data_IF_300810715436
#
_entry.id   IF_300810715436
#
_cell.length_a   1.000
_cell.length_b   1.000
_cell.length_c   1.000
_cell.angle_alpha   90.00
_cell.angle_beta   90.00
_cell.angle_gamma   90.00
#
_symmetry.space_group_name_H-M   'P 1'
#
loop_
_entity.id
_entity.type
_entity.pdbx_description
1 polymer ?
#
# COMPACT_ATOMS: atom_id res chain seq x y z
N UNK A 1 -7.51 14.47 -21.46
CA UNK A 1 -6.74 13.40 -21.49
C UNK A 1 -6.25 13.12 -22.97
N UNK A 2 -7.47 13.23 -23.68
CA UNK A 2 -7.37 13.36 -25.30
C UNK A 2 -5.97 14.19 -25.57
N UNK A 3 -6.34 15.48 -25.41
CA UNK A 3 -5.51 16.35 -25.62
C UNK A 3 -4.11 16.59 -25.30
N UNK A 4 -3.71 15.89 -24.44
CA UNK A 4 -2.39 15.26 -23.48
C UNK A 4 -1.76 14.42 -24.79
N UNK A 5 -2.65 12.86 -24.75
CA UNK A 5 -1.89 12.11 -25.72
C UNK A 5 -1.66 12.69 -27.07
N UNK A 6 -2.26 13.28 -27.77
CA UNK A 6 -2.07 14.03 -28.75
C UNK A 6 -0.95 14.90 -28.90
N UNK A 7 -0.47 15.44 -27.45
CA UNK A 7 0.62 16.66 -27.72
C UNK A 7 1.54 15.95 -27.62
N UNK A 8 1.98 14.30 -27.23
CA UNK A 8 3.12 13.87 -27.56
C UNK A 8 3.36 13.85 -28.90
N UNK A 9 2.80 13.64 -30.02
CA UNK A 9 2.86 13.35 -31.02
C UNK A 9 3.99 14.86 -31.80
N UNK A 10 3.11 15.72 -31.17
CA UNK A 10 3.95 17.40 -31.15
C UNK A 10 5.05 17.57 -30.83
N UNK A 11 5.56 16.57 -30.42
CA UNK A 11 7.19 16.38 -29.61
C UNK A 11 6.69 17.00 -28.17
N UNK A 12 8.64 16.47 -27.13
CA UNK A 12 8.23 16.92 -25.80
C UNK A 12 8.47 18.16 -25.19
N UNK A 13 8.68 19.20 -25.60
CA UNK A 13 8.04 20.59 -25.08
C UNK A 13 6.89 20.73 -24.87
N UNK A 14 6.22 20.63 -26.60
CA UNK A 14 4.52 20.39 -26.56
C UNK A 14 3.78 20.19 -25.54
N UNK A 15 4.19 18.56 -25.27
CA UNK A 15 3.67 17.82 -24.44
C UNK A 15 3.67 18.40 -22.61
N UNK A 16 5.26 18.58 -22.61
CA UNK A 16 5.33 19.36 -21.42
C UNK A 16 4.36 20.76 -20.82
N UNK A 17 4.38 21.24 -21.99
CA UNK A 17 3.89 22.80 -21.63
C UNK A 17 2.00 22.61 -22.14
N UNK A 18 1.29 21.72 -22.61
CA UNK A 18 0.05 20.79 -22.20
C UNK A 18 -0.04 20.14 -21.01
N UNK A 19 0.53 19.48 -20.27
CA UNK A 19 0.08 18.95 -19.11
C UNK A 19 0.97 19.86 -18.44
N UNK A 20 1.51 21.01 -18.44
CA UNK A 20 1.75 22.25 -17.24
C UNK A 20 0.48 23.12 -17.23
N UNK A 21 -0.26 22.93 -18.31
CA UNK A 21 -1.19 23.88 -18.36
C UNK A 21 -2.87 23.26 -17.75
N UNK A 22 -2.47 22.05 -17.81
CA UNK A 22 -3.76 20.94 -17.18
C UNK A 22 -3.37 20.94 -15.89
N UNK A 23 -2.18 20.46 -15.32
CA UNK A 23 -1.84 20.10 -14.03
C UNK A 23 -1.25 21.43 -12.84
N UNK A 24 -1.80 21.69 -12.33
CA UNK A 24 -0.45 22.24 -11.64
C UNK A 24 -0.04 21.51 -10.29
N UNK A 25 1.38 21.51 -10.04
CA UNK A 25 2.44 21.08 -8.76
C UNK A 25 2.64 21.78 -7.92
N UNK A 26 2.00 21.30 -7.00
CA UNK A 26 2.38 22.02 -5.60
C UNK A 26 3.74 21.79 -5.02
N UNK A 27 4.56 22.67 -5.33
CA UNK A 27 5.82 22.68 -5.08
C UNK A 27 5.99 22.36 -3.40
N UNK A 28 5.34 22.67 -2.47
CA UNK A 28 5.58 22.05 -1.38
C UNK A 28 5.75 20.69 -0.88
N UNK A 29 4.66 20.03 -1.51
CA UNK A 29 4.74 18.87 -1.40
C UNK A 29 5.86 17.67 -2.15
N UNK A 30 7.10 18.68 -2.88
CA UNK A 30 8.14 17.83 -3.27
C UNK A 30 8.45 17.20 -2.49
N UNK A 31 8.98 15.51 -2.58
CA UNK A 31 10.24 15.32 -1.78
C UNK A 31 11.40 15.26 -1.88
N UNK A 32 11.73 16.60 -1.14
CA UNK A 32 13.24 17.59 -1.17
C UNK A 32 13.90 16.41 -0.39
N UNK A 33 14.99 16.35 -0.84
CA UNK A 33 16.31 15.81 0.32
C UNK A 33 16.67 16.98 0.91
N UNK A 34 16.37 16.66 2.37
CA UNK A 34 17.18 17.48 3.35
C UNK A 34 18.66 17.66 3.14
N UNK A 35 19.44 16.26 2.80
CA UNK A 35 20.97 16.50 3.12
C UNK A 35 21.90 17.35 1.59
N UNK A 36 20.74 17.25 0.77
CA UNK A 36 21.22 17.55 -0.53
C UNK A 36 21.29 19.44 -0.67
N UNK A 37 19.26 19.67 0.26
CA UNK A 37 19.10 21.22 0.45
C UNK A 37 20.50 22.01 1.72
N UNK A 38 20.88 20.87 2.29
CA UNK A 38 21.93 21.76 3.51
C UNK A 38 23.21 21.77 2.72
N UNK A 39 23.66 21.25 2.05
CA UNK A 39 25.03 21.67 1.21
C UNK A 39 24.66 22.98 -0.16
N UNK A 40 23.70 22.73 -0.46
CA UNK A 40 23.23 23.98 -1.24
C UNK A 40 23.13 25.36 -0.60
N UNK A 41 22.73 25.32 0.82
CA UNK A 41 22.81 26.51 1.36
C UNK A 41 23.63 26.91 1.98
N UNK A 42 24.63 25.94 2.19
CA UNK A 42 25.96 26.04 2.55
C UNK A 42 26.79 26.65 1.49
N UNK A 43 26.78 25.91 0.46
CA UNK A 43 27.64 26.46 -0.81
C UNK A 43 27.00 28.37 -1.15
N UNK A 44 25.41 28.14 -1.28
CA UNK A 44 25.16 29.32 -1.28
C UNK A 44 25.80 30.50 -0.38
N UNK A 45 25.93 30.11 1.15
CA UNK A 45 26.79 31.40 2.06
C UNK A 45 28.15 31.52 1.83
N UNK A 46 28.42 30.17 0.98
CA UNK A 46 30.32 30.45 0.75
C UNK A 46 30.24 31.30 -0.67
N UNK A 47 28.80 32.16 -1.04
CA UNK A 47 29.35 32.76 -2.09
C UNK A 47 29.26 32.48 -3.50
N UNK A 48 29.02 30.92 -3.64
CA UNK A 48 28.88 30.82 -5.23
C UNK A 48 27.06 30.64 -5.41
N UNK A 49 26.98 31.65 -6.67
CA UNK A 49 25.99 30.91 -7.74
C UNK A 49 25.22 30.27 -7.88
N UNK A 50 23.83 29.99 -7.62
CA UNK A 50 22.85 28.66 -7.59
C UNK A 50 21.75 28.96 -8.70
N UNK A 51 22.04 27.89 -9.77
CA UNK A 51 20.96 28.07 -10.85
C UNK A 51 20.29 26.62 -11.02
N UNK A 52 18.74 27.04 -10.78
CA UNK A 52 17.97 25.47 -10.80
C UNK A 52 17.67 25.46 -12.40
N UNK A 53 18.51 24.09 -12.68
CA UNK A 53 18.56 23.71 -14.26
C UNK A 53 17.89 22.70 -14.55
N UNK A 54 16.51 22.66 -15.40
CA UNK A 54 15.29 21.26 -15.27
C UNK A 54 15.00 21.36 -16.86
N UNK A 55 14.59 20.19 -16.77
CA UNK A 55 14.11 19.41 -18.19
C UNK A 55 12.67 20.00 -17.87
N UNK A 56 11.85 20.24 -16.70
CA UNK A 56 10.39 20.15 -16.20
C UNK A 56 10.43 22.04 -16.96
N UNK A 57 8.92 21.83 -17.33
CA UNK A 57 8.26 22.70 -17.97
C UNK A 57 8.58 24.15 -16.65
N UNK A 58 8.68 25.43 -17.48
CA UNK A 58 9.26 26.46 -16.68
C UNK A 58 8.21 26.99 -15.30
N UNK A 59 7.37 26.77 -15.75
CA UNK A 59 6.05 26.80 -14.52
C UNK A 59 6.78 26.36 -13.59
N UNK A 60 6.56 24.82 -13.29
CA UNK A 60 7.20 23.58 -12.43
C UNK A 60 8.67 24.19 -11.89
N UNK A 61 9.82 24.46 -12.26
CA UNK A 61 10.74 24.93 -12.36
C UNK A 61 10.67 26.30 -11.31
N UNK A 62 10.06 27.77 -11.65
CA UNK A 62 10.05 28.52 -11.05
C UNK A 62 9.19 28.33 -9.73
N UNK A 63 7.94 27.27 -9.57
CA UNK A 63 7.07 27.39 -8.23
C UNK A 63 8.18 26.43 -7.38
N UNK A 64 8.93 25.96 -8.15
CA UNK A 64 9.57 24.94 -6.86
C UNK A 64 11.16 26.00 -6.33
N UNK A 65 11.59 26.84 -7.56
CA UNK A 65 12.84 28.32 -6.98
C UNK A 65 12.00 28.74 -5.79
N UNK A 66 10.53 28.78 -6.41
CA UNK A 66 10.07 30.41 -4.96
C UNK A 66 9.44 29.57 -4.18
N UNK A 67 9.19 28.23 -3.22
CA UNK A 67 9.25 27.32 -2.72
C UNK A 67 10.35 27.45 -2.02
N UNK A 68 11.64 27.17 -1.96
CA UNK A 68 13.00 27.09 -1.86
C UNK A 68 13.62 28.85 -2.27
N UNK A 69 12.70 29.65 -1.53
CA UNK A 69 13.35 30.90 -1.18
C UNK A 69 14.42 31.46 -0.98
N UNK A 70 15.33 32.20 -1.52
CA UNK A 70 16.58 32.22 -1.68
C UNK A 70 17.63 31.50 -1.58
N UNK A 71 17.11 30.44 -2.09
CA UNK A 71 18.47 29.13 -2.02
C UNK A 71 18.77 29.86 -3.89
N UNK A 72 17.91 29.78 -5.18
CA UNK A 72 18.72 30.05 -6.31
C UNK A 72 18.31 31.11 -7.13
N UNK A 73 19.29 31.69 -7.92
CA UNK A 73 19.66 33.04 -8.08
C UNK A 73 18.84 32.76 -9.71
N UNK A 74 19.11 32.06 -10.31
CA UNK A 74 18.07 31.78 -11.49
C UNK A 74 17.27 30.54 -11.63
N UNK A 75 16.36 30.44 -12.77
CA UNK A 75 16.41 29.33 -13.16
C UNK A 75 15.98 28.99 -14.42
N UNK A 76 16.78 28.18 -15.26
CA UNK A 76 16.73 27.82 -16.45
C UNK A 76 15.35 26.01 -16.49
N UNK A 77 14.70 26.79 -17.17
CA UNK A 77 13.78 24.92 -17.70
C UNK A 77 13.34 25.05 -19.29
N UNK A 78 12.63 24.16 -19.19
CA UNK A 78 11.66 23.79 -20.55
C UNK A 78 10.79 24.70 -21.09
N UNK A 79 10.92 25.40 -21.95
CA UNK A 79 9.74 26.11 -22.70
C UNK A 79 9.32 25.56 -23.39
N UNK A 80 8.19 26.48 -24.59
CA UNK A 80 7.03 25.34 -25.51
C UNK A 80 8.00 25.28 -26.52
N UNK A 81 9.32 26.08 -26.70
CA UNK A 81 10.12 25.70 -28.15
C UNK A 81 11.65 25.20 -27.60
N UNK A 82 11.97 25.19 -26.72
CA UNK A 82 13.28 24.02 -25.91
C UNK A 82 13.11 23.66 -25.10
N UNK A 83 13.37 22.07 -25.39
CA UNK A 83 13.76 20.56 -24.95
C UNK A 83 14.89 20.84 -24.16
N UNK A 84 14.76 21.60 -22.60
CA UNK A 84 16.15 22.03 -21.97
C UNK A 84 16.77 20.17 -21.20
N UNK A 85 17.12 19.07 -22.20
CA UNK A 85 17.66 17.97 -21.96
C UNK A 85 19.17 17.44 -22.41
N UNK A 86 19.36 16.87 -21.80
CA UNK A 86 20.92 16.23 -21.82
C UNK A 86 22.04 17.15 -22.43
N UNK A 87 22.36 17.31 -23.89
CA UNK A 87 23.16 17.53 -24.84
C UNK A 87 22.48 19.47 -25.36
N UNK A 88 21.67 19.09 -24.89
CA UNK A 88 20.61 20.65 -25.40
C UNK A 88 20.88 21.67 -24.01
N UNK A 89 21.07 20.86 -22.78
CA UNK A 89 21.56 21.11 -21.51
C UNK A 89 22.59 21.78 -21.25
N UNK A 90 23.59 21.38 -21.54
CA UNK A 90 25.02 20.92 -21.87
C UNK A 90 25.58 22.55 -23.04
N UNK A 91 24.95 22.27 -23.85
CA UNK A 91 25.73 23.49 -24.62
C UNK A 91 24.90 24.51 -24.30
N UNK A 92 23.68 24.85 -23.63
CA UNK A 92 23.19 26.12 -22.99
C UNK A 92 23.87 26.70 -22.27
N UNK A 93 24.06 25.61 -21.12
CA UNK A 93 25.39 25.79 -19.79
C UNK A 93 26.62 26.36 -20.46
N UNK A 94 27.35 25.52 -21.04
CA UNK A 94 28.44 25.99 -22.02
C UNK A 94 28.65 27.54 -22.73
N UNK A 95 27.53 27.78 -22.92
CA UNK A 95 27.36 29.19 -24.08
C UNK A 95 27.43 29.94 -22.91
N UNK A 96 26.71 30.02 -21.49
CA UNK A 96 26.45 30.71 -20.23
C UNK A 96 27.58 30.91 -19.47
N UNK A 97 27.97 29.97 -19.34
CA UNK A 97 29.42 29.86 -18.11
C UNK A 97 30.73 29.50 -18.51
N UNK A 98 30.93 29.03 -19.56
CA UNK A 98 31.71 28.57 -20.47
C UNK A 98 32.32 27.27 -20.26
N UNK A 99 33.24 26.67 -21.00
CA UNK A 99 33.32 24.51 -20.84
C UNK A 99 33.76 24.99 -19.82
N UNK A 100 33.51 24.36 -18.57
CA UNK A 100 34.60 24.12 -17.24
C UNK A 100 34.04 24.90 -16.68
N UNK A 101 33.33 25.82 -16.90
CA UNK A 101 33.17 26.79 -15.98
C UNK A 101 31.86 26.39 -14.64
N UNK A 102 31.02 25.36 -14.83
CA UNK A 102 30.17 25.52 -13.93
C UNK A 102 30.64 23.69 -13.31
N UNK A 103 29.91 23.89 -11.76
CA UNK A 103 29.84 22.38 -11.42
C UNK A 103 28.60 22.27 -10.94
N UNK A 104 28.15 20.50 -11.69
CA UNK A 104 26.71 20.40 -12.10
C UNK A 104 26.35 19.23 -11.25
N UNK A 105 25.04 19.46 -10.42
CA UNK A 105 24.09 18.48 -9.80
C UNK A 105 23.52 17.74 -10.31
N UNK A 106 23.13 16.14 -10.88
CA UNK A 106 22.65 15.78 -11.84
C UNK A 106 22.65 14.10 -11.56
N UNK A 107 21.51 13.47 -11.47
CA UNK A 107 21.01 12.38 -11.09
C UNK A 107 21.29 10.62 -12.31
N UNK A 108 21.20 10.68 -13.80
CA UNK A 108 21.16 10.35 -14.80
C UNK A 108 21.92 10.13 -15.72
N UNK A 109 21.80 9.10 -16.60
CA UNK A 109 22.56 9.25 -18.10
C UNK A 109 22.58 10.07 -18.70
N UNK A 110 21.07 10.91 -18.81
CA UNK A 110 21.64 11.92 -19.62
C UNK A 110 22.01 13.40 -18.88
N UNK A 111 22.46 13.11 -17.69
CA UNK A 111 23.26 14.15 -17.39
C UNK A 111 25.26 14.07 -17.83
N UNK A 112 25.44 12.88 -18.20
CA UNK A 112 26.79 12.79 -18.94
C UNK A 112 27.09 13.51 -19.47
N UNK A 113 26.13 14.13 -20.70
CA UNK A 113 26.42 14.99 -21.87
C UNK A 113 26.51 16.28 -20.75
N UNK A 114 25.91 16.52 -20.31
CA UNK A 114 26.49 17.77 -19.41
C UNK A 114 27.84 17.72 -18.29
N UNK A 115 27.99 17.01 -17.45
CA UNK A 115 29.21 16.43 -16.55
C UNK A 115 30.29 16.49 -17.62
N UNK A 116 30.21 16.29 -19.30
CA UNK A 116 31.77 16.44 -20.26
C UNK A 116 31.89 17.95 -19.99
N UNK A 117 31.54 18.88 -20.18
CA UNK A 117 31.48 20.33 -20.00
C UNK A 117 31.22 20.82 -18.49
N UNK A 118 31.30 20.21 -17.30
CA UNK A 118 31.44 20.78 -16.09
C UNK A 118 32.86 20.89 -15.76
N UNK A 119 33.52 21.62 -14.89
CA UNK A 119 34.56 21.40 -13.92
C UNK A 119 34.51 20.11 -12.95
N UNK A 120 33.00 20.17 -11.85
CA UNK A 120 33.09 19.06 -11.43
C UNK A 120 31.79 18.75 -11.48
N UNK A 121 31.83 17.31 -10.97
CA UNK A 121 30.12 16.50 -11.07
C UNK A 121 29.71 16.22 -9.58
N UNK A 122 28.47 16.45 -9.12
CA UNK A 122 27.54 15.76 -7.73
C UNK A 122 26.68 15.19 -8.55
N UNK A 123 26.86 14.16 -8.20
CA UNK A 123 26.48 13.05 -8.36
C UNK A 123 24.87 12.92 -6.95
N UNK A 124 23.55 12.95 -7.26
CA UNK A 124 22.74 12.88 -6.57
C UNK A 124 22.00 11.84 -6.96
N UNK A 125 21.79 10.46 -5.60
CA UNK A 125 20.85 9.23 -6.83
C UNK A 125 21.33 8.43 -7.50
N UNK A 126 22.38 8.91 -8.01
CA UNK A 126 22.87 8.68 -9.27
C UNK A 126 23.24 6.76 -9.45
N UNK A 127 22.69 6.13 -10.78
CA UNK A 127 23.38 4.50 -10.29
C UNK A 127 24.57 4.63 -10.34
N UNK A 128 25.26 3.25 -10.17
CA UNK A 128 26.35 3.05 -9.81
C UNK A 128 27.28 3.37 -11.06
N UNK A 129 26.38 2.63 -12.44
CA UNK A 129 27.01 2.11 -13.81
C UNK A 129 27.13 4.05 -14.25
N UNK A 130 26.22 4.61 -13.91
CA UNK A 130 26.29 6.35 -14.28
C UNK A 130 27.37 7.03 -13.35
N UNK A 131 27.62 6.68 -12.35
CA UNK A 131 28.90 7.21 -11.13
C UNK A 131 29.95 6.93 -12.23
N UNK A 132 30.21 5.80 -12.47
CA UNK A 132 31.85 4.83 -12.89
C UNK A 132 31.74 5.36 -14.19
N UNK A 133 30.67 6.46 -15.04
CA UNK A 133 30.34 6.82 -16.46
C UNK A 133 31.44 8.59 -16.36
N UNK A 134 30.97 9.06 -15.17
CA UNK A 134 31.06 10.51 -14.63
C UNK A 134 32.52 10.61 -15.63
N UNK A 135 33.10 11.58 -16.74
CA UNK A 135 33.76 12.32 -17.33
C UNK A 135 35.03 12.93 -16.29
N UNK A 136 34.18 13.52 -15.21
CA UNK A 136 34.87 14.78 -14.74
C UNK A 136 35.28 14.49 -13.12
N UNK A 137 35.60 15.37 -12.46
CA UNK A 137 35.87 14.90 -11.04
C UNK A 137 34.86 15.00 -10.01
N UNK A 138 34.83 14.12 -9.07
CA UNK A 138 33.84 13.91 -8.10
C UNK A 138 33.83 15.07 -7.51
N UNK A 139 32.82 16.48 -6.95
CA UNK A 139 33.46 17.06 -5.66
C UNK A 139 32.50 16.38 -4.56
N UNK A 140 31.49 16.00 -4.85
CA UNK A 140 30.20 16.05 -3.69
C UNK A 140 29.23 14.76 -4.15
N UNK A 141 29.04 13.72 -3.10
CA UNK A 141 28.30 11.98 -3.64
C UNK A 141 27.18 12.38 -2.83
N UNK A 142 25.50 12.19 -3.38
CA UNK A 142 24.71 12.11 -2.10
C UNK A 142 23.85 10.88 -2.95
N UNK A 143 24.18 9.47 -2.16
CA UNK A 143 24.19 8.58 -2.60
C UNK A 143 22.16 8.02 -2.35
N UNK A 144 21.51 7.59 -3.52
CA UNK A 144 20.33 7.08 -2.82
C UNK A 144 19.81 5.92 -1.72
N UNK A 145 18.90 6.17 -0.80
CA UNK A 145 18.89 4.88 0.16
C UNK A 145 18.64 3.20 -0.71
N UNK A 146 19.65 2.83 -0.15
CA UNK A 146 19.85 1.63 -1.19
C UNK A 146 18.99 0.09 -0.61
N UNK A 147 18.23 0.24 -0.21
CA UNK A 147 16.84 -0.88 0.21
C UNK A 147 16.04 -1.49 -1.04
N UNK A 148 16.09 -1.58 -2.25
CA UNK A 148 15.65 -1.93 -3.29
C UNK A 148 14.30 -2.42 -2.96
N UNK A 149 15.16 -4.22 -2.17
CA UNK A 149 14.14 -5.64 -2.02
C UNK A 149 12.86 -4.69 -0.74
N UNK A 150 13.45 -3.73 0.19
CA UNK A 150 12.43 -3.29 1.54
C UNK A 150 11.76 -2.29 0.72
N UNK A 151 11.77 -1.82 0.00
CA UNK A 151 11.13 -0.55 -1.09
C UNK A 151 9.92 -1.19 -1.64
N UNK A 152 10.31 -2.15 -2.47
CA UNK A 152 9.32 -3.47 -3.05
C UNK A 152 8.21 -4.30 -2.31
N UNK A 153 9.07 -4.41 -1.29
CA UNK A 153 8.09 -5.44 -0.10
C UNK A 153 7.18 -4.25 0.65
N UNK A 154 7.07 -3.02 1.37
CA UNK A 154 6.62 -1.83 1.33
C UNK A 154 5.76 -1.56 0.49
N UNK A 155 5.98 -1.48 -1.40
CA UNK A 155 5.16 -0.94 -2.18
C UNK A 155 3.52 -2.23 -2.38
N UNK A 156 4.36 -3.28 -2.48
CA UNK A 156 3.68 -4.64 -2.87
C UNK A 156 2.83 -4.27 -1.31
N UNK A 157 3.34 -4.21 0.08
CA UNK A 157 2.73 -4.38 1.15
C UNK A 157 2.63 -6.25 1.64
N UNK A 158 4.19 -6.54 1.65
CA UNK A 158 3.85 -7.84 1.92
C UNK A 158 3.43 -8.66 3.40
N UNK A 159 3.48 -7.47 3.81
CA UNK A 159 3.05 -7.54 5.47
C UNK A 159 1.30 -7.93 5.43
N UNK A 160 0.38 -7.72 4.25
CA UNK A 160 -1.03 -7.62 3.98
C UNK A 160 -1.21 -8.68 3.65
N UNK A 161 -0.25 -9.57 3.02
CA UNK A 161 -0.43 -11.23 2.27
C UNK A 161 -1.02 -12.21 3.26
N UNK A 162 -0.64 -12.01 4.51
CA UNK A 162 -1.52 -13.26 5.51
C UNK A 162 -2.43 -12.93 5.66
N UNK A 163 -3.48 -11.91 5.00
CA UNK A 163 -4.80 -11.96 4.90
C UNK A 163 -5.63 -12.63 3.92
N UNK A 164 -4.87 -13.03 2.89
CA UNK A 164 -5.11 -13.75 1.73
C UNK A 164 -4.95 -15.23 1.93
N UNK A 165 -4.37 -15.57 3.27
CA UNK A 165 -4.63 -17.33 3.96
C UNK A 165 -5.88 -17.56 4.18
N UNK A 166 -6.75 -16.50 4.74
CA UNK A 166 -8.04 -16.67 4.77
C UNK A 166 -8.95 -17.59 3.54
N UNK A 167 -8.09 -18.08 2.41
CA UNK A 167 -8.66 -19.24 1.43
C UNK A 167 -8.35 -20.14 1.99
N UNK A 168 -8.07 -20.88 2.86
CA UNK A 168 -7.42 -22.18 3.32
C UNK A 168 -8.81 -22.29 4.79
N UNK A 169 -9.20 -21.49 5.12
CA UNK A 169 -10.12 -21.86 5.92
C UNK A 169 -11.34 -22.74 5.71
N UNK A 170 -11.87 -22.80 4.44
CA UNK A 170 -12.65 -24.21 4.27
C UNK A 170 -11.95 -25.18 4.17
N UNK A 171 -10.74 -25.83 3.96
CA UNK A 171 -10.11 -26.59 3.97
C UNK A 171 -9.89 -27.25 5.80
N UNK A 172 -10.09 -26.14 6.29
CA UNK A 172 -8.87 -26.61 7.12
C UNK A 172 -10.61 -27.01 8.13
N UNK A 173 -11.72 -26.29 7.90
CA UNK A 173 -13.08 -26.62 8.74
C UNK A 173 -13.73 -28.01 7.94
N UNK A 174 -13.22 -28.74 6.97
CA UNK A 174 -13.90 -29.10 6.20
C UNK A 174 -13.04 -30.85 6.85
N UNK A 175 -11.70 -30.71 7.12
CA UNK A 175 -10.87 -32.08 7.88
C UNK A 175 -10.45 -32.82 6.31
N UNK A 176 -9.67 -32.12 5.38
CA UNK A 176 -9.39 -32.92 4.54
C UNK A 176 -7.53 -32.31 4.07
N UNK A 177 -7.22 -31.77 5.35
CA UNK A 177 -5.88 -31.04 5.65
C UNK A 177 -4.60 -32.25 4.79
N UNK A 178 -4.94 -33.51 4.45
CA UNK A 178 -4.39 -34.25 3.79
C UNK A 178 -4.34 -34.03 2.34
N UNK A 179 -5.11 -33.69 1.67
CA UNK A 179 -5.39 -33.28 0.08
C UNK A 179 -4.40 -32.32 -0.33
N UNK A 180 -2.94 -32.30 -0.92
CA UNK A 180 -2.19 -31.92 -0.91
C UNK A 180 -2.04 -31.20 -1.95
N UNK A 181 -3.21 -31.94 -2.98
CA UNK A 181 -3.64 -30.83 -4.30
C UNK A 181 -4.55 -29.74 -4.19
N UNK A 182 -5.60 -29.80 -3.00
CA UNK A 182 -6.17 -28.64 -2.80
C UNK A 182 -5.26 -27.50 -1.93
N UNK A 183 -4.31 -28.43 -0.53
CA UNK A 183 -3.75 -27.20 -0.35
C UNK A 183 -2.84 -26.31 -1.46
N UNK A 184 -2.45 -27.46 -2.38
CA UNK A 184 -1.54 -26.40 -3.50
C UNK A 184 -2.18 -25.32 -4.31
N UNK A 185 -3.36 -25.85 -4.60
CA UNK A 185 -4.17 -24.55 -5.34
C UNK A 185 -4.82 -23.85 -4.33
N UNK A 186 -5.01 -24.04 -3.47
CA UNK A 186 -5.25 -22.68 -2.23
C UNK A 186 -4.33 -22.20 -2.05
N UNK A 187 -3.18 -22.44 -1.82
CA UNK A 187 -1.40 -21.71 -1.69
C UNK A 187 -1.55 -20.54 -3.11
N UNK A 188 -1.38 -21.71 -4.34
CA UNK A 188 -1.35 -20.29 -5.58
C UNK A 188 -2.74 -19.58 -5.99
N UNK A 189 -4.12 -19.83 -5.38
CA UNK A 189 -4.79 -18.78 -4.83
C UNK A 189 -4.90 -17.89 -3.80
N UNK A 190 -3.85 -17.92 -2.57
CA UNK A 190 -3.88 -17.06 -1.67
C UNK A 190 -2.76 -16.00 -2.62
N UNK A 191 -1.30 -16.57 -3.44
CA UNK A 191 -0.55 -15.67 -3.72
C UNK A 191 -1.48 -14.91 -5.32
N UNK A 192 -2.35 -15.32 -5.79
CA UNK A 192 -2.78 -15.00 -7.23
C UNK A 192 -3.58 -13.51 -6.06
N UNK A 193 -4.22 -13.84 -5.41
CA UNK A 193 -5.09 -12.73 -4.36
C UNK A 193 -4.13 -11.63 -3.69
N UNK A 194 -3.10 -12.43 -3.16
CA UNK A 194 -1.97 -11.13 -2.96
C UNK A 194 -1.69 -10.22 -3.94
N UNK A 195 -1.15 -10.70 -5.45
CA UNK A 195 -0.89 -10.33 -6.47
C UNK A 195 -1.89 -8.99 -6.88
N UNK A 196 -2.63 -9.38 -6.77
CA UNK A 196 -4.32 -8.31 -7.35
C UNK A 196 -4.43 -7.68 -6.27
N UNK A 197 -4.02 -8.09 -4.44
CA UNK A 197 -4.32 -6.94 -3.92
C UNK A 197 -3.33 -6.04 -3.69
N UNK A 198 -1.54 -6.12 -4.21
CA UNK A 198 -0.93 -5.14 -4.41
C UNK A 198 -0.74 -4.78 -5.36
N UNK A 199 -1.63 -5.24 -6.49
CA UNK A 199 -1.98 -4.14 -7.76
C UNK A 199 -2.82 -3.11 -7.02
N UNK A 200 -3.72 -3.54 -6.65
CA UNK A 200 -4.76 -2.06 -6.15
C UNK A 200 -4.31 -1.35 -4.95
N UNK A 201 -3.59 -2.23 -3.66
CA UNK A 201 -2.58 -0.94 -3.21
C UNK A 201 -1.45 0.19 -3.86
N UNK A 202 -0.47 -0.41 -4.40
CA UNK A 202 -0.30 0.40 -5.91
C UNK A 202 -1.17 1.50 -6.32
N UNK A 203 -2.28 1.49 -7.06
CA UNK A 203 -3.26 1.77 -7.81
C UNK A 203 -3.83 2.44 -7.08
N UNK A 204 -4.12 2.15 -5.77
CA UNK A 204 -4.76 3.83 -4.91
C UNK A 204 -3.68 4.98 -4.32
N UNK A 205 -2.21 4.00 -3.95
CA UNK A 205 -1.14 4.70 -3.84
C UNK A 205 -0.68 5.96 -4.55
N UNK A 206 -1.23 5.34 -5.87
CA UNK A 206 -0.81 6.38 -7.17
C UNK A 206 -1.60 7.32 -7.06
N UNK A 207 -3.33 6.90 -7.30
CA UNK A 207 -4.58 8.00 -7.22
C UNK A 207 -4.43 8.81 -6.13
N UNK A 208 -3.91 8.70 -4.98
CA UNK A 208 -3.91 9.00 -3.58
C UNK A 208 -2.69 10.46 -3.43
N UNK A 209 -1.63 9.92 -4.41
CA UNK A 209 -0.39 10.91 -3.96
C UNK A 209 -0.05 11.83 -3.54
N UNK A 210 -0.70 12.92 -3.79
CA UNK A 210 -0.81 14.18 -3.63
C UNK A 210 -1.26 13.82 -1.96
N UNK A 211 -2.19 13.87 -1.67
CA UNK A 211 -3.06 13.84 -0.03
C UNK A 211 -1.89 12.80 0.74
N UNK A 212 -1.28 12.10 0.05
CA UNK A 212 -0.28 10.96 0.92
C UNK A 212 1.31 11.77 1.09
N UNK A 213 1.34 12.84 0.17
CA UNK A 213 2.82 13.41 0.45
C UNK A 213 2.38 14.79 1.90
N UNK A 214 0.51 14.77 1.61
CA UNK A 214 0.71 15.83 3.01
C UNK A 214 0.40 14.99 4.09
N UNK A 215 0.09 13.88 4.52
CA UNK A 215 0.28 13.10 5.56
C UNK A 215 1.17 13.01 6.57
N UNK A 216 1.33 13.06 7.51
CA UNK A 216 2.38 12.94 8.44
C UNK A 216 3.02 11.36 8.58
N UNK A 217 2.32 10.72 8.37
CA UNK A 217 2.97 8.91 7.98
C UNK A 217 2.64 8.67 6.40
N UNK A 218 2.07 8.64 5.78
CA UNK A 218 1.54 8.22 4.62
C UNK A 218 2.65 8.88 3.40
N UNK A 219 3.62 10.16 3.83
CA UNK A 219 4.31 11.03 2.98
C UNK A 219 5.96 9.56 2.99
N UNK A 220 5.87 8.61 4.04
CA UNK A 220 6.73 7.82 4.21
C UNK A 220 6.39 6.58 3.01
N UNK A 221 5.25 6.61 2.44
CA UNK A 221 4.99 5.51 1.44
C UNK A 221 6.19 5.72 0.11
N UNK A 222 6.15 4.49 -0.59
CA UNK A 222 7.55 4.28 -1.57
C UNK A 222 6.88 5.44 -2.95
N UNK A 223 6.20 5.45 -3.62
CA UNK A 223 5.37 6.64 -3.72
C UNK A 223 5.90 7.67 -3.71
N UNK A 224 4.98 8.26 -2.53
CA UNK A 224 5.06 9.64 -2.25
C UNK A 224 6.19 9.90 -1.95
N UNK A 225 7.21 9.08 -1.26
CA UNK A 225 8.21 9.62 -0.88
C UNK A 225 9.46 10.14 -2.07
N UNK A 226 9.15 9.15 -3.04
CA UNK A 226 9.82 8.95 -4.03
C UNK A 226 10.76 8.05 -3.88
N UNK A 227 10.95 6.93 -3.06
CA UNK A 227 11.95 5.68 -3.14
C UNK A 227 12.11 4.72 -4.28
N UNK A 228 10.25 4.75 -4.77
CA UNK A 228 9.85 4.17 -5.94
C UNK A 228 9.47 5.21 -7.00
N UNK A 229 9.70 4.88 -7.64
CA UNK A 229 9.74 5.64 -8.99
C UNK A 229 8.10 5.81 -9.54
N UNK A 230 7.38 6.56 -10.12
CA UNK A 230 6.19 6.58 -10.42
C UNK A 230 5.69 6.01 -11.71
N UNK A 231 6.99 5.94 -13.02
CA UNK A 231 6.33 4.50 -14.03
C UNK A 231 6.40 3.43 -13.82
N UNK A 232 7.53 3.00 -12.94
CA UNK A 232 7.70 1.77 -12.46
C UNK A 232 6.26 1.34 -11.61
N UNK A 233 6.11 2.09 -10.55
CA UNK A 233 4.41 1.86 -10.03
C UNK A 233 3.43 1.58 -10.90
N UNK A 234 3.40 2.82 -12.20
CA UNK A 234 2.06 2.55 -13.33
C UNK A 234 2.60 0.99 -13.84
N UNK A 235 3.69 0.74 -14.04
CA UNK A 235 3.98 -0.67 -14.63
C UNK A 235 3.66 -1.86 -14.05
N UNK A 236 3.51 -1.55 -12.82
CA UNK A 236 3.96 -2.87 -11.69
C UNK A 236 1.93 -3.44 -11.42
N UNK A 237 1.37 -2.21 -11.69
CA UNK A 237 0.40 -2.52 -11.34
C UNK A 237 -0.89 -3.57 -12.24
N UNK A 238 -0.29 -3.07 -13.66
CA UNK A 238 -0.50 -4.57 -15.17
C UNK A 238 -0.37 -5.65 -14.82
N UNK A 239 1.06 -5.34 -14.12
CA UNK A 239 1.88 -6.65 -14.27
C UNK A 239 1.45 -8.27 -13.20
N UNK A 240 0.87 -7.22 -12.03
CA UNK A 240 1.01 -7.51 -10.83
C UNK A 240 -0.82 -8.51 -11.13
N UNK A 241 -1.78 -7.56 -11.83
CA UNK A 241 -2.85 -8.01 -12.04
C UNK A 241 -2.67 -9.10 -13.20
N UNK A 242 -1.67 -9.21 -14.30
CA UNK A 242 -1.70 -10.06 -15.05
C UNK A 242 -1.41 -11.50 -15.09
N UNK A 243 -0.50 -11.24 -13.77
CA UNK A 243 0.35 -12.24 -12.88
C UNK A 243 -0.52 -12.93 -12.21
N UNK A 244 -1.28 -12.32 -11.12
CA UNK A 244 -2.35 -12.82 -10.39
C UNK A 244 -3.82 -13.50 -11.11
N UNK A 245 -3.93 -12.86 -11.92
CA UNK A 245 -5.00 -13.57 -13.32
C UNK A 245 -4.56 -14.44 -13.80
N UNK A 246 -3.51 -14.35 -14.52
CA UNK A 246 -2.91 -15.75 -14.59
C UNK A 246 -2.86 -16.95 -13.93
N UNK A 247 -2.20 -16.96 -12.45
CA UNK A 247 -2.40 -17.93 -12.10
C UNK A 247 -4.19 -18.37 -11.10
N UNK A 248 -4.70 -17.42 -11.05
CA UNK A 248 -6.12 -17.68 -10.75
C UNK A 248 -6.82 -18.70 -11.91
N UNK A 249 -5.98 -18.44 -13.25
CA UNK A 249 -6.76 -18.83 -14.25
C UNK A 249 -6.41 -20.52 -14.43
N UNK A 250 -5.03 -20.53 -14.10
CA UNK A 250 -4.40 -21.59 -13.81
C UNK A 250 -5.13 -22.60 -12.98
N UNK A 251 -5.28 -22.51 -11.90
CA UNK A 251 -5.95 -22.96 -10.65
C UNK A 251 -7.39 -23.10 -11.07
N UNK A 252 -8.07 -22.66 -11.01
CA UNK A 252 -9.44 -22.62 -11.15
C UNK A 252 -10.37 -22.34 -12.34
N UNK A 253 -9.65 -22.16 -13.91
CA UNK A 253 -10.41 -21.82 -14.92
C UNK A 253 -10.99 -20.62 -15.06
N UNK A 254 -11.90 -19.97 -15.94
CA UNK A 254 -12.47 -18.81 -15.52
C UNK A 254 -13.04 -18.45 -14.55
N UNK A 255 -14.12 -19.98 -13.86
CA UNK A 255 -14.16 -19.25 -12.77
C UNK A 255 -13.64 -18.67 -11.50
N UNK A 256 -12.40 -19.08 -11.07
CA UNK A 256 -11.89 -18.22 -10.47
C UNK A 256 -11.21 -17.02 -10.85
N UNK A 257 -11.14 -16.87 -12.23
CA UNK A 257 -10.41 -14.98 -12.91
C UNK A 257 -11.78 -14.75 -12.85
N UNK A 258 -12.67 -14.93 -12.77
CA UNK A 258 -14.39 -14.09 -12.65
C UNK A 258 -14.17 -13.48 -10.73
N UNK A 259 -14.04 -14.57 -10.27
CA UNK A 259 -14.10 -14.23 -8.71
C UNK A 259 -12.97 -13.23 -8.29
N UNK A 260 -11.91 -13.33 -8.55
CA UNK A 260 -10.92 -12.35 -8.89
C UNK A 260 -10.85 -11.19 -9.06
N UNK A 261 -11.62 -11.00 -10.08
CA UNK A 261 -12.01 -9.88 -11.00
C UNK A 261 -13.05 -9.24 -10.11
N UNK A 262 -13.92 -9.97 -9.48
CA UNK A 262 -15.29 -9.37 -8.66
C UNK A 262 -14.72 -8.79 -7.34
N UNK A 263 -13.61 -9.44 -6.85
CA UNK A 263 -12.85 -9.02 -5.64
C UNK A 263 -11.99 -8.06 -5.86
N UNK A 264 -11.77 -7.63 -6.56
CA UNK A 264 -10.87 -6.53 -7.25
C UNK A 264 -11.63 -5.32 -7.22
N UNK A 265 -13.06 -5.64 -8.11
CA UNK A 265 -13.47 -4.40 -8.60
C UNK A 265 -14.45 -4.30 -6.93
N UNK A 266 -15.01 -5.34 -6.23
CA UNK A 266 -15.27 -4.59 -5.09
C UNK A 266 -14.26 -4.37 -3.90
N UNK A 267 -12.86 -4.45 -4.01
CA UNK A 267 -11.52 -3.31 -3.61
C UNK A 267 -11.88 -2.03 -4.10
N UNK A 268 -11.90 -1.92 -5.33
CA UNK A 268 -12.00 -0.65 -5.79
C UNK A 268 -13.32 0.54 -5.29
N UNK A 269 -14.36 -0.49 -5.64
CA UNK A 269 -15.72 0.46 -5.43
C UNK A 269 -15.49 0.60 -3.59
N UNK A 270 -14.88 -0.14 -2.78
CA UNK A 270 -14.52 0.14 -1.08
C UNK A 270 -13.78 1.63 -1.48
N UNK A 271 -12.70 1.43 -2.14
CA UNK A 271 -12.19 2.75 -2.10
C UNK A 271 -11.98 3.17 -2.03
N UNK A 272 -13.21 4.15 -3.63
CA UNK A 272 -13.71 4.97 -3.88
C UNK A 272 -14.36 5.69 -3.31
N UNK A 273 -15.19 4.74 -2.90
CA UNK A 273 -16.53 5.25 -2.45
C UNK A 273 -17.71 4.34 -1.26
N UNK A 274 -17.46 3.13 -0.96
CA UNK A 274 -18.00 2.86 0.36
C UNK A 274 -17.02 2.91 1.90
N UNK A 275 -15.78 3.18 1.43
CA UNK A 275 -15.57 3.58 2.63
C UNK A 275 -15.43 5.18 3.10
N UNK A 276 -16.39 5.72 2.27
CA UNK A 276 -16.64 7.21 2.65
C UNK A 276 -18.26 7.18 3.31
N UNK A 277 -18.86 5.79 3.61
CA UNK A 277 -20.37 6.21 4.25
C UNK A 277 -20.09 5.36 5.51
N UNK A 278 -20.50 5.86 6.46
CA UNK A 278 -20.90 5.31 7.66
C UNK A 278 -21.14 4.03 7.78
N UNK A 279 -20.96 2.80 8.67
CA UNK A 279 -21.50 1.62 8.72
C UNK A 279 -21.23 0.64 7.38
N UNK A 280 -21.42 1.05 6.21
CA UNK A 280 -21.21 0.80 5.15
C UNK A 280 -20.05 -0.01 4.64
N UNK A 281 -18.77 1.18 5.16
CA UNK A 281 -17.01 0.93 5.38
C UNK A 281 -17.34 -0.43 6.08
N UNK A 282 -17.57 -0.69 6.99
CA UNK A 282 -17.62 -1.43 8.10
C UNK A 282 -17.95 -3.20 7.76
N UNK A 283 -18.95 -3.28 7.33
CA UNK A 283 -19.91 -4.35 6.47
C UNK A 283 -19.26 -4.52 5.39
N UNK A 284 -18.79 -3.58 4.36
CA UNK A 284 -18.09 -4.00 3.15
C UNK A 284 -16.92 -4.74 3.68
N UNK A 285 -16.38 -4.25 4.85
CA UNK A 285 -14.67 -4.79 4.82
C UNK A 285 -14.91 -6.10 5.48
N UNK A 286 -16.21 -6.61 6.44
CA UNK A 286 -16.35 -7.57 6.18
C UNK A 286 -16.65 -8.85 5.67
N UNK A 287 -17.55 -7.90 4.93
CA UNK A 287 -17.52 -9.19 3.30
C UNK A 287 -16.68 -9.01 2.27
N UNK A 288 -15.42 -8.48 2.59
CA UNK A 288 -14.59 -8.94 1.98
C UNK A 288 -13.41 -9.90 2.30
N UNK A 289 -13.71 -10.20 3.55
CA UNK A 289 -12.63 -10.90 4.60
C UNK A 289 -13.93 -12.20 3.95
N UNK A 290 -15.08 -12.15 4.25
CA UNK A 290 -15.82 -13.55 4.32
C UNK A 290 -15.58 -13.98 2.47
N UNK A 291 -15.64 -13.26 1.22
CA UNK A 291 -15.53 -12.99 0.27
C UNK A 291 -13.81 -14.24 0.20
N UNK A 292 -12.93 -13.75 0.69
CA UNK A 292 -12.01 -14.56 0.37
C UNK A 292 -11.88 -15.96 0.82
N UNK A 293 -12.66 -16.05 1.84
CA UNK A 293 -12.97 -17.56 2.59
C UNK A 293 -14.12 -18.14 1.21
N UNK A 294 -14.99 -17.43 0.75
CA UNK A 294 -15.77 -17.97 -0.88
C UNK A 294 -14.92 -18.68 -1.67
N UNK A 295 -14.35 -18.28 -2.13
CA UNK A 295 -12.84 -17.71 -2.75
C UNK A 295 -12.33 -19.23 -2.69
N UNK A 296 -12.05 -19.37 -1.87
CA UNK A 296 -10.80 -20.59 -0.74
C UNK A 296 -12.12 -22.01 -1.00
N UNK A 297 -13.23 -21.93 -0.80
CA UNK A 297 -14.31 -22.95 -0.44
C UNK A 297 -14.36 -23.53 -2.11
N UNK A 298 -14.75 -22.61 -2.67
CA UNK A 298 -14.72 -22.94 -4.43
C UNK A 298 -13.59 -23.43 -4.89
N UNK A 299 -12.25 -23.10 -4.98
CA UNK A 299 -10.91 -23.36 -5.48
C UNK A 299 -10.99 -24.85 -4.78
N UNK A 300 -11.07 -25.11 -2.87
CA UNK A 300 -11.41 -26.68 -2.65
C UNK A 300 -12.17 -27.37 -2.81
N UNK A 301 -12.69 -27.12 -3.52
CA UNK A 301 -14.45 -27.79 -3.56
C UNK A 301 -15.11 -28.41 -2.01
N UNK A 302 -14.88 -27.42 -1.06
CA UNK A 302 -15.50 -27.44 0.10
C UNK A 302 -16.37 -25.71 0.29
N UNK A 303 -17.32 -25.69 -0.16
CA UNK A 303 -18.36 -25.19 -0.16
C UNK A 303 -18.24 -24.64 1.27
N UNK A 304 -18.33 -22.89 1.93
CA UNK A 304 -18.20 -22.38 3.22
C UNK A 304 -20.06 -22.80 3.40
N UNK A 305 -20.13 -22.76 4.76
CA UNK A 305 -21.73 -23.31 4.98
C UNK A 305 -21.65 -21.90 6.20
N UNK A 306 -23.30 -22.30 6.02
CA UNK A 306 -24.04 -20.98 7.01
C UNK A 306 -23.53 -20.87 7.96
N UNK A 307 -23.49 -21.62 8.72
CA UNK A 307 -22.57 -21.61 10.20
C UNK A 307 -20.95 -20.65 10.11
N UNK A 308 -20.25 -21.38 8.83
CA UNK A 308 -18.93 -20.73 8.68
C UNK A 308 -18.89 -19.12 8.16
N UNK A 309 -19.73 -19.00 7.46
CA UNK A 309 -20.02 -17.89 6.60
C UNK A 309 -20.51 -16.97 8.12
N UNK A 310 -21.67 -17.07 8.80
CA UNK A 310 -22.27 -16.13 9.65
C UNK A 310 -21.41 -15.42 11.14
N UNK A 311 -20.71 -17.14 11.55
CA UNK A 311 -19.90 -17.04 12.08
C UNK A 311 -18.51 -15.89 11.85
N UNK A 312 -17.58 -16.46 10.68
CA UNK A 312 -16.57 -15.42 10.06
C UNK A 312 -17.57 -14.02 9.51
N UNK A 313 -18.46 -13.70 9.28
CA UNK A 313 -18.58 -12.35 8.83
C UNK A 313 -18.98 -11.60 9.91
N UNK A 314 -19.81 -12.15 11.34
CA UNK A 314 -20.09 -11.21 12.65
C UNK A 314 -18.74 -11.20 13.13
N UNK A 315 -17.35 -12.28 13.04
CA UNK A 315 -16.40 -12.20 13.76
C UNK A 315 -15.20 -11.00 13.23
N UNK A 316 -15.58 -10.74 11.44
CA UNK A 316 -14.73 -9.66 10.71
C UNK A 316 -15.52 -8.07 10.95
N UNK A 317 -16.92 -8.26 11.38
CA UNK A 317 -17.72 -7.16 11.47
C UNK A 317 -16.87 -6.50 12.62
N UNK A 318 -17.27 -7.27 13.70
CA UNK A 318 -16.50 -7.06 14.95
C UNK A 318 -15.40 -5.89 14.95
N UNK A 319 -14.11 -6.97 14.50
CA UNK A 319 -12.76 -6.54 14.23
C UNK A 319 -12.97 -5.24 13.87
N UNK A 320 -13.84 -4.72 12.22
CA UNK A 320 -14.16 -3.63 11.16
C UNK A 320 -14.43 -3.00 12.67
N UNK A 321 -15.10 -2.83 13.44
CA UNK A 321 -16.00 -2.08 14.38
C UNK A 321 -14.56 -1.82 15.08
N UNK A 322 -13.73 -2.60 16.11
CA UNK A 322 -12.87 -2.54 16.41
C UNK A 322 -11.91 -1.45 16.02
N UNK A 323 -11.72 -1.81 14.49
CA UNK A 323 -10.79 -1.29 13.74
C UNK A 323 -11.05 0.95 13.34
N UNK A 324 -11.86 1.10 13.82
CA UNK A 324 -13.35 2.24 13.22
C UNK A 324 -13.07 2.72 14.89
N UNK A 325 -12.95 2.30 16.10
CA UNK A 325 -12.95 2.57 17.34
C UNK A 325 -11.36 2.97 17.91
N UNK A 326 -10.11 2.43 17.33
CA UNK A 326 -9.15 2.70 17.41
C UNK A 326 -8.65 4.21 16.58
N UNK A 327 -8.93 3.94 15.21
CA UNK A 327 -8.72 5.02 14.39
C UNK A 327 -9.24 6.12 14.51
N UNK A 328 -10.85 6.09 15.12
CA UNK A 328 -11.33 7.57 16.31
C UNK A 328 -10.70 7.97 17.45
N UNK A 329 -10.19 6.91 18.47
CA UNK A 329 -9.45 7.63 19.65
C UNK A 329 -7.96 8.21 19.18
N UNK A 330 -7.28 8.23 18.10
CA UNK A 330 -5.83 8.58 18.01
C UNK A 330 -6.22 9.58 17.19
N UNK A 331 -7.44 9.87 16.24
CA UNK A 331 -7.39 11.13 15.80
C UNK A 331 -7.82 12.25 16.75
N UNK A 332 -8.43 12.24 18.26
CA UNK A 332 -9.08 13.35 19.18
C UNK A 332 -7.31 13.34 19.57
N UNK A 333 -6.10 12.93 19.62
CA UNK A 333 -4.77 13.46 20.22
C UNK A 333 -4.07 14.27 19.48
N UNK A 334 -4.66 14.14 17.69
CA UNK A 334 -4.14 14.77 16.93
C UNK A 334 -5.03 16.09 16.47
N UNK A 335 -4.65 17.62 16.16
CA UNK A 335 -5.77 18.75 16.39
C UNK A 335 -6.86 18.61 15.79
N UNK A 336 -8.00 19.76 16.03
CA UNK A 336 -9.50 19.14 15.80
C UNK A 336 -9.94 19.70 14.07
N UNK A 337 -9.22 18.95 13.26
CA UNK A 337 -9.69 19.57 11.98
C UNK A 337 -10.86 17.98 11.05
N UNK A 338 -11.86 18.52 10.87
CA UNK A 338 -12.81 17.54 10.69
C UNK A 338 -12.46 16.45 10.51
N UNK A 339 -13.28 15.09 10.37
CA UNK A 339 -13.54 13.88 10.56
C UNK A 339 -13.34 13.62 8.79
N UNK A 340 -11.91 13.26 8.65
CA UNK A 340 -11.58 12.63 6.87
C UNK A 340 -12.14 11.68 6.57
N UNK A 341 -12.70 11.83 5.22
CA UNK A 341 -13.57 11.26 4.03
C UNK A 341 -14.61 10.35 4.26
N UNK A 342 -14.66 9.73 5.76
CA UNK A 342 -15.55 8.45 6.47
C UNK A 342 -17.04 8.77 7.01
N UNK A 343 -16.50 9.96 7.37
CA UNK A 343 -18.63 10.41 8.00
C UNK A 343 -18.62 10.47 9.45
N UNK A 344 -17.70 9.46 10.22
CA UNK A 344 -17.69 9.30 12.00
C UNK A 344 -17.58 10.79 12.72
N UNK A 345 -17.79 10.65 13.90
CA UNK A 345 -17.95 11.71 14.67
C UNK A 345 -16.74 11.06 15.93
N UNK A 346 -16.01 11.61 16.72
CA UNK A 346 -15.60 10.97 18.08
C UNK A 346 -16.78 10.33 19.26
N UNK A 347 -18.05 10.88 19.04
CA UNK A 347 -19.12 10.64 19.84
C UNK A 347 -19.55 9.33 19.32
N UNK A 348 -19.48 9.28 17.91
CA UNK A 348 -19.57 7.42 17.85
C UNK A 348 -19.34 6.07 18.36
N UNK A 349 -18.05 6.63 19.00
CA UNK A 349 -16.85 5.45 19.39
C UNK A 349 -17.66 4.64 20.32
N UNK A 350 -19.02 5.14 21.13
CA UNK A 350 -19.56 4.70 22.05
C UNK A 350 -20.36 3.57 21.21
N UNK A 351 -21.11 4.21 20.76
CA UNK A 351 -22.60 3.16 19.65
C UNK A 351 -21.52 2.27 18.87
N UNK A 352 -20.41 2.32 18.08
CA UNK A 352 -19.65 1.31 17.42
C UNK A 352 -18.34 0.66 18.46
N UNK A 353 -18.70 0.57 19.72
CA UNK A 353 -18.27 0.11 20.39
C UNK A 353 -18.94 -0.99 20.80
N UNK A 354 -20.11 -0.36 21.22
CA UNK A 354 -21.04 -1.51 21.59
C UNK A 354 -21.63 -2.58 20.28
N UNK A 355 -21.69 -2.33 19.29
CA UNK A 355 -21.98 -2.99 17.90
C UNK A 355 -20.95 -3.80 17.83
N UNK A 356 -19.26 -3.53 18.17
CA UNK A 356 -18.52 -4.12 18.12
C UNK A 356 -18.03 -5.48 19.17
N UNK A 357 -18.63 -5.10 20.24
CA UNK A 357 -18.57 -5.85 21.24
C UNK A 357 -19.85 -7.05 21.11
N UNK A 358 -21.16 -6.24 20.54
CA UNK A 358 -21.80 -7.02 20.32
C UNK A 358 -21.87 -8.24 19.16
N UNK A 359 -20.89 -7.83 18.00
CA UNK A 359 -20.42 -8.82 17.02
C UNK A 359 -19.70 -10.03 17.23
N UNK A 360 -18.78 -9.32 18.47
CA UNK A 360 -18.03 -10.73 18.82
C UNK A 360 -18.94 -11.40 20.05
N UNK A 361 -19.70 -11.27 20.72
CA UNK A 361 -20.69 -12.23 21.37
C UNK A 361 -21.06 -12.95 20.48
N UNK A 362 -21.72 -12.41 19.35
CA UNK A 362 -22.88 -13.17 18.61
C UNK A 362 -22.32 -14.13 17.95
N UNK A 363 -20.79 -13.60 17.72
CA UNK A 363 -20.03 -14.73 16.47
C UNK A 363 -19.85 -16.17 17.48
N UNK A 364 -19.46 -16.10 18.73
CA UNK A 364 -18.86 -16.84 19.93
C UNK A 364 -20.84 -17.69 20.28
N UNK A 365 -21.55 -16.95 19.92
CA UNK A 365 -22.90 -17.75 20.26
C UNK A 365 -23.28 -18.38 18.74
N UNK A 366 -22.77 -18.08 17.81
CA UNK A 366 -22.88 -18.93 16.19
C UNK A 366 -22.07 -19.94 16.70
N UNK A 367 -20.88 -20.09 16.98
CA UNK A 367 -20.06 -21.13 16.69
C UNK A 367 -20.12 -22.39 18.27
N UNK A 368 -20.96 -21.79 19.56
CA UNK A 368 -21.58 -22.53 19.82
C UNK A 368 -22.70 -23.56 19.37
N UNK A 369 -23.77 -22.37 19.00
CA UNK A 369 -24.88 -23.20 18.03
C UNK A 369 -24.46 -24.31 17.19
N UNK A 370 -23.09 -24.13 16.48
CA UNK A 370 -22.75 -25.07 15.67
C UNK A 370 -22.37 -26.41 16.19
N UNK A 371 -21.65 -26.37 17.59
CA UNK A 371 -21.16 -27.33 18.02
C UNK A 371 -22.16 -28.16 18.69
N UNK A 372 -23.21 -27.65 18.89
CA UNK A 372 -24.29 -28.57 19.25
C UNK A 372 -24.79 -28.98 17.93
N UNK A 373 -24.95 -28.32 17.29
CA UNK A 373 -25.66 -28.96 15.35
C UNK A 373 -25.92 -30.56 15.26
N UNK A 374 -26.92 -30.97 14.55
CA UNK A 374 -26.30 -32.18 14.01
C UNK A 374 -25.17 -31.88 12.74
N UNK A 375 -24.98 -31.11 12.28
CA UNK A 375 -23.99 -30.58 11.20
C UNK A 375 -22.72 -31.17 12.22
N UNK A 376 -22.18 -30.63 13.51
CA UNK A 376 -20.71 -30.83 13.62
C UNK A 376 -21.00 -32.25 14.09
N UNK A 377 -22.23 -33.13 14.98
CA UNK A 377 -22.14 -34.31 15.55
C UNK A 377 -22.02 -35.30 14.40
N UNK A 378 -22.29 -35.17 13.09
CA UNK A 378 -22.34 -35.88 11.99
C UNK A 378 -20.80 -35.85 11.45
N UNK A 379 -19.98 -34.59 11.39
CA UNK A 379 -18.71 -34.59 11.54
C UNK A 379 -17.95 -34.69 11.74
N UNK A 380 -18.01 -34.69 13.47
CA UNK A 380 -16.80 -35.03 14.29
C UNK A 380 -16.97 -36.08 15.25
N UNK A 381 -16.19 -37.26 15.69
CA UNK A 381 -15.92 -38.23 16.45
C UNK A 381 -16.86 -37.53 17.79
N UNK A 382 -15.44 -36.92 18.61
CA UNK A 382 -15.88 -36.46 19.50
C UNK A 382 -16.28 -34.93 19.20
N UNK A 383 -17.66 -34.40 19.00
CA UNK A 383 -17.95 -32.76 18.94
C UNK A 383 -17.75 -32.19 20.29
N UNK A 384 -17.88 -32.92 21.75
CA UNK A 384 -17.85 -31.98 22.81
C UNK A 384 -16.91 -31.56 23.09
N UNK A 385 -15.26 -32.13 22.16
CA UNK A 385 -14.48 -31.81 22.53
C UNK A 385 -13.96 -29.79 22.58
N UNK A 386 -15.15 -29.72 21.39
CA UNK A 386 -15.31 -28.35 20.59
C UNK A 386 -16.00 -27.20 21.65
N UNK A 387 -15.99 -28.08 22.63
CA UNK A 387 -16.62 -26.78 23.72
C UNK A 387 -15.91 -26.05 24.15
N UNK A 388 -14.28 -26.72 24.13
CA UNK A 388 -13.64 -26.13 24.72
C UNK A 388 -12.83 -24.90 23.84
N UNK A 389 -12.70 -24.65 22.65
CA UNK A 389 -12.97 -23.64 21.41
C UNK A 389 -13.52 -22.48 21.77
N UNK A 390 -15.11 -22.58 22.57
CA UNK A 390 -15.85 -21.74 22.48
C UNK A 390 -15.09 -20.47 23.77
N UNK A 391 -15.06 -20.86 24.81
CA UNK A 391 -14.26 -20.13 25.98
C UNK A 391 -13.46 -19.52 25.28
N UNK A 392 -12.42 -19.78 24.68
CA UNK A 392 -10.99 -19.77 24.33
C UNK A 392 -11.52 -18.36 23.19
N UNK A 393 -12.17 -18.58 22.00
CA UNK A 393 -12.35 -17.72 21.32
C UNK A 393 -13.05 -16.15 21.89
N UNK A 394 -13.83 -16.32 22.74
CA UNK A 394 -14.61 -15.50 23.17
C UNK A 394 -13.26 -14.73 23.92
N UNK A 395 -12.40 -15.58 25.25
CA UNK A 395 -11.22 -15.15 25.76
C UNK A 395 -10.66 -13.70 25.06
N UNK A 396 -10.22 -14.39 23.51
CA UNK A 396 -9.61 -13.61 22.44
C UNK A 396 -10.38 -12.41 22.33
N UNK A 397 -11.39 -12.47 21.70
CA UNK A 397 -11.96 -11.50 21.37
C UNK A 397 -12.40 -10.45 22.27
N UNK A 398 -12.69 -10.68 22.88
CA UNK A 398 -12.45 -9.66 25.09
C UNK A 398 -11.20 -8.74 24.38
N UNK A 399 -10.13 -9.82 24.76
CA UNK A 399 -9.30 -9.32 24.74
C UNK A 399 -8.76 -8.40 23.65
N UNK A 400 -9.14 -8.46 22.36
CA UNK A 400 -8.72 -7.52 21.66
C UNK A 400 -9.40 -6.41 21.56
N UNK A 401 -11.30 -6.17 22.11
CA UNK A 401 -11.66 -5.23 21.99
C UNK A 401 -10.99 -4.46 23.95
N UNK A 402 -10.46 -4.63 24.66
CA UNK A 402 -9.81 -4.84 25.66
C UNK A 402 -8.43 -4.20 25.48
N UNK A 403 -7.49 -4.54 24.63
CA UNK A 403 -6.21 -4.24 23.98
C UNK A 403 -6.49 -2.66 22.99
N UNK A 404 -7.86 -2.74 22.29
CA UNK A 404 -7.92 -1.68 21.40
C UNK A 404 -8.38 -0.43 22.49
N UNK A 405 -8.79 -0.81 23.59
CA UNK A 405 -9.07 0.38 24.09
C UNK A 405 -8.39 1.23 25.24
N UNK A 406 -7.47 -0.19 25.49
CA UNK A 406 -5.58 0.29 25.93
C UNK A 406 -5.15 1.07 24.85
N UNK A 407 -5.53 1.04 23.89
CA UNK A 407 -4.42 2.07 22.85
C UNK A 407 -3.31 0.98 22.27
N UNK A 408 -3.35 -0.37 22.81
CA UNK A 408 -2.22 -0.77 22.62
C UNK A 408 -1.90 -1.53 20.90
N UNK A 409 -3.00 -1.47 20.18
CA UNK A 409 -3.09 -1.68 19.05
C UNK A 409 -2.67 -0.31 17.95
N UNK A 410 -1.55 -0.51 17.13
CA UNK A 410 -1.40 0.63 16.83
C UNK A 410 -1.70 0.76 14.99
N UNK A 411 -2.09 -0.30 14.18
CA UNK A 411 -2.41 -0.25 12.67
C UNK A 411 -3.40 -0.49 12.85
N UNK A 412 -3.54 -2.25 12.74
CA UNK A 412 -4.31 -3.15 12.06
C UNK A 412 -4.63 -4.04 13.07
N UNK A 413 -5.80 -4.84 13.39
CA UNK A 413 -6.09 -5.65 14.56
C UNK A 413 -6.02 -6.55 13.86
N UNK A 414 -5.87 -7.34 12.91
CA UNK A 414 -5.40 -8.15 12.46
C UNK A 414 -3.89 -8.57 12.14
N UNK A 415 -3.09 -7.89 12.36
CA UNK A 415 -1.38 -7.95 12.60
C UNK A 415 -1.17 -8.08 14.29
N UNK A 416 -2.17 -7.55 14.89
CA UNK A 416 -1.70 -7.58 16.11
C UNK A 416 -1.91 -8.80 16.66
N UNK A 417 -3.38 -9.02 16.65
CA UNK A 417 -3.75 -10.57 16.53
C UNK A 417 -2.57 -11.53 16.04
N UNK A 418 -2.17 -11.70 14.90
CA UNK A 418 -0.98 -12.43 15.05
C UNK A 418 -0.05 -12.54 15.63
N UNK A 419 0.67 -11.51 16.61
CA UNK A 419 1.10 -11.17 17.09
C UNK A 419 1.20 -11.42 18.64
N UNK A 420 -0.28 -11.33 18.90
CA UNK A 420 -0.60 -11.78 20.45
C UNK A 420 -0.25 -13.36 20.65
N UNK A 421 0.71 -13.25 22.19
CA UNK A 421 1.07 -14.70 22.43
C UNK A 421 -0.37 -15.26 22.79
N UNK A 422 -1.35 -14.70 23.36
CA UNK A 422 -2.79 -15.20 23.77
C UNK A 422 -3.30 -15.69 22.72
N UNK A 423 -2.95 -14.88 21.51
CA UNK A 423 -3.85 -15.57 20.14
C UNK A 423 -3.56 -17.18 20.25
N UNK A 424 -2.03 -17.28 20.14
CA UNK A 424 -1.32 -18.20 19.75
C UNK A 424 -1.90 -19.56 20.98
N UNK A 425 -1.62 -19.21 22.15
CA UNK A 425 -1.77 -20.10 23.04
C UNK A 425 -3.34 -20.59 23.25
N UNK A 426 -4.19 -19.50 22.74
CA UNK A 426 -5.88 -19.79 22.08
C UNK A 426 -6.08 -20.60 20.95
N UNK A 427 -5.45 -20.71 20.06
CA UNK A 427 -4.97 -21.34 18.50
C UNK A 427 -4.65 -22.89 18.89
N UNK A 428 -3.54 -22.87 19.61
CA UNK A 428 -3.11 -24.70 20.44
C UNK A 428 -4.31 -25.44 20.92
N UNK A 429 -4.85 -24.35 21.97
CA UNK A 429 -6.14 -25.10 22.46
C UNK A 429 -7.15 -25.30 21.61
N UNK A 430 -7.20 -24.06 20.72
CA UNK A 430 -8.47 -24.54 19.64
C UNK A 430 -8.20 -25.81 19.13
N UNK A 431 -6.83 -25.56 18.74
CA UNK A 431 -6.21 -26.96 17.69
C UNK A 431 -6.11 -28.19 18.30
N UNK A 432 -5.68 -28.27 19.56
CA UNK A 432 -6.01 -29.60 20.51
C UNK A 432 -7.28 -30.01 20.67
N UNK A 433 -8.52 -29.56 20.61
CA UNK A 433 -9.68 -29.64 20.74
C UNK A 433 -9.92 -30.07 19.80
N UNK A 434 -9.95 -29.57 18.13
CA UNK A 434 -9.97 -29.91 17.03
C UNK A 434 -9.67 -31.25 16.83
N UNK A 435 -8.18 -31.64 17.26
CA UNK A 435 -7.41 -32.82 17.05
C UNK A 435 -8.54 -33.97 17.70
N UNK A 436 -8.67 -33.82 18.90
CA UNK A 436 -9.84 -34.65 19.68
C UNK A 436 -10.89 -34.77 18.89
N UNK A 437 -11.78 -33.94 18.14
CA UNK A 437 -12.74 -33.65 18.20
C UNK A 437 -12.63 -34.48 16.63
N UNK A 438 -11.93 -34.90 16.07
CA UNK A 438 -12.09 -35.59 14.58
C UNK A 438 -11.31 -36.85 15.23
N UNK A 439 -11.40 -37.56 16.28
CA UNK A 439 -10.34 -38.33 17.14
C UNK A 439 -8.92 -38.85 16.83
N UNK A 440 -8.28 -37.78 16.91
CA UNK A 440 -7.07 -37.94 17.28
C UNK A 440 -6.38 -38.49 19.03
N UNK A 441 -6.31 -39.59 19.30
CA UNK A 441 -5.46 -40.12 20.79
C UNK A 441 -4.49 -39.10 21.21
#
# INVERSE_FOLDING_TARGET
LLSVLLAICRGKAHFKSVVARNVSLDADRLPYRPDLLRYLREQKTAGRSLVLVTAAHHSIAKAAAAHLSGLFDEVLATTEGCNLNGPVKGQVLTEKFGDGGFTYVGNCASDLAVWRHAAAAIPVSARPSVIASIPTPIEATFPAPRHWLRTLSRAVRLHQWVKNLLVLVPLFTSRDLLNLAALADLLLVALALSLVASAQYLLNDLIDLDSDREHFEKRLRPLASGDLPIPLGLLLVPCLLSLGGWLGFVVGSWTVLMLLGTYFISCLLYSTVLKTKPLVDVFALAGLYVFRIVIGGFVSNHFVTVWLFTFSFLCFLSLGFLKRCIELARSTQAAPKHFGRRGYYPADTAILTAMGVAGSFASVVVLALYVYSESANKLYKHPFALWGFVPVCLLVQCRWWLSGSRNYIKEDPVRYAISDRVLWAGAAIGAACYWVAIGGV
#
